data_IF_210073735029
#
_entry.id   IF_210073735029
#
_cell.length_a   1.000
_cell.length_b   1.000
_cell.length_c   1.000
_cell.angle_alpha   90.00
_cell.angle_beta   90.00
_cell.angle_gamma   90.00
#
_symmetry.space_group_name_H-M   'P 1'
#
loop_
_entity.id
_entity.type
_entity.pdbx_description
1 polymer ?
#
# COMPACT_ATOMS: atom_id res chain seq x y z
N UNK A 1 -14.74 -55.40 29.80
CA UNK A 1 -13.81 -54.73 29.93
C UNK A 1 -12.91 -54.22 28.54
N UNK A 2 -13.54 -52.49 28.05
CA UNK A 2 -13.58 -52.18 26.91
C UNK A 2 -12.96 -50.73 26.99
N UNK A 3 -11.56 -50.53 26.97
CA UNK A 3 -11.17 -49.29 26.59
C UNK A 3 -11.55 -47.74 27.20
N UNK A 4 -10.32 -47.85 28.03
CA UNK A 4 -10.09 -46.04 28.65
C UNK A 4 -8.79 -46.05 28.09
N UNK A 5 -8.55 -44.66 26.97
CA UNK A 5 -7.73 -43.71 26.83
C UNK A 5 -7.38 -43.74 25.02
N UNK A 6 -8.21 -42.87 25.20
CA UNK A 6 -7.09 -41.50 24.12
C UNK A 6 -8.08 -40.24 23.72
N UNK A 7 -7.96 -39.65 24.64
CA UNK A 7 -8.68 -38.37 24.58
C UNK A 7 -7.70 -36.92 25.30
N UNK A 8 -6.46 -37.22 24.90
CA UNK A 8 -5.13 -36.25 25.63
C UNK A 8 -4.53 -35.36 24.76
N UNK A 9 -4.34 -35.81 23.73
CA UNK A 9 -3.92 -35.18 22.82
C UNK A 9 -4.32 -33.89 21.60
N UNK A 10 -5.62 -33.95 21.77
CA UNK A 10 -6.49 -32.86 21.31
C UNK A 10 -6.81 -31.44 21.67
N UNK A 11 -6.11 -31.54 22.83
CA UNK A 11 -6.26 -30.32 23.71
C UNK A 11 -5.05 -29.25 23.40
N UNK A 12 -3.67 -29.54 23.11
CA UNK A 12 -2.20 -29.12 23.12
C UNK A 12 -2.80 -27.98 21.73
N UNK A 13 -2.85 -28.24 20.70
CA UNK A 13 -3.06 -27.84 19.19
C UNK A 13 -3.88 -26.84 19.37
N UNK A 14 -5.23 -26.71 20.20
CA UNK A 14 -6.30 -25.68 20.66
C UNK A 14 -5.67 -24.74 21.68
N UNK A 15 -5.12 -24.78 22.58
CA UNK A 15 -3.78 -23.78 23.49
C UNK A 15 -3.24 -23.23 22.69
N UNK A 16 -2.43 -23.63 21.95
CA UNK A 16 -1.34 -23.23 21.49
C UNK A 16 -1.94 -22.08 20.11
N UNK A 17 -2.92 -22.47 19.74
CA UNK A 17 -3.85 -21.48 19.04
C UNK A 17 -4.22 -20.29 19.70
N UNK A 18 -4.70 -20.57 20.44
CA UNK A 18 -5.23 -19.64 21.64
C UNK A 18 -3.96 -18.46 21.91
N UNK A 19 -3.25 -19.52 22.57
CA UNK A 19 -1.63 -18.41 22.98
C UNK A 19 -1.04 -17.58 21.87
N UNK A 20 -0.68 -18.19 20.56
CA UNK A 20 -0.49 -17.56 19.23
C UNK A 20 -1.14 -16.16 19.51
N UNK A 21 -2.69 -16.53 19.30
CA UNK A 21 -3.80 -15.83 19.48
C UNK A 21 -3.77 -14.13 20.44
N UNK A 22 -3.62 -14.27 21.68
CA UNK A 22 -3.08 -13.77 22.20
C UNK A 22 -2.26 -12.93 22.65
N UNK A 23 -1.06 -13.62 21.94
CA UNK A 23 0.45 -12.68 21.97
C UNK A 23 0.02 -11.71 20.96
N UNK A 24 -0.39 -12.44 19.52
CA UNK A 24 -0.70 -11.37 18.58
C UNK A 24 -1.71 -9.84 18.54
N UNK A 25 -2.74 -10.25 19.82
CA UNK A 25 -3.83 -9.53 20.52
C UNK A 25 -2.76 -8.42 21.04
N UNK A 26 -1.70 -8.79 21.73
CA UNK A 26 -0.90 -7.99 22.78
C UNK A 26 -0.11 -7.09 22.06
N UNK A 27 0.66 -8.03 21.08
CA UNK A 27 1.45 -7.46 20.31
C UNK A 27 1.16 -6.15 18.94
N UNK A 28 -0.57 -6.16 18.47
CA UNK A 28 -1.50 -5.47 18.20
C UNK A 28 -1.97 -4.42 18.80
N UNK A 29 -2.17 -4.54 20.48
CA UNK A 29 -2.76 -3.08 21.08
C UNK A 29 -1.40 -2.65 21.62
N UNK A 30 -0.24 -3.38 21.96
CA UNK A 30 0.70 -2.78 22.20
C UNK A 30 1.26 -1.16 20.76
N UNK A 31 1.10 -1.88 19.65
CA UNK A 31 1.16 -1.21 18.18
C UNK A 31 0.43 0.32 18.18
N UNK A 32 -0.74 -0.34 18.61
CA UNK A 32 -1.58 1.32 18.42
C UNK A 32 -1.67 1.78 19.14
N UNK A 33 -0.98 1.75 20.79
CA UNK A 33 -0.81 2.66 21.69
C UNK A 33 0.58 3.36 21.19
N UNK A 34 1.78 2.68 21.27
CA UNK A 34 2.48 3.55 20.22
C UNK A 34 2.31 4.75 19.03
N UNK A 35 1.48 3.55 18.15
CA UNK A 35 1.39 4.28 17.00
C UNK A 35 0.11 5.75 16.92
N UNK A 36 -0.70 5.72 18.31
CA UNK A 36 -1.63 6.68 19.22
C UNK A 36 -2.51 7.01 17.85
N UNK A 37 -3.39 5.97 17.03
CA UNK A 37 -4.33 6.12 16.08
C UNK A 37 -5.55 6.19 16.87
N UNK A 38 -6.15 7.53 16.49
CA UNK A 38 -7.40 8.19 16.73
C UNK A 38 -8.06 7.83 15.95
N UNK A 39 -9.22 7.27 15.55
CA UNK A 39 -9.94 7.66 14.36
C UNK A 39 -11.47 8.12 14.62
N UNK A 40 -11.45 9.06 15.79
CA UNK A 40 -12.58 10.02 16.02
C UNK A 40 -12.41 11.61 15.65
N UNK A 41 -11.06 11.56 15.48
CA UNK A 41 -11.21 13.04 15.13
C UNK A 41 -11.07 13.42 13.60
N UNK A 42 -10.90 12.13 12.37
CA UNK A 42 -11.41 12.36 11.28
C UNK A 42 -12.84 12.23 10.78
N UNK A 43 -13.82 11.55 12.00
CA UNK A 43 -15.18 11.23 11.81
C UNK A 43 -16.11 12.66 11.72
N UNK A 44 -15.52 13.72 12.48
CA UNK A 44 -16.22 15.16 12.50
C UNK A 44 -16.35 15.58 11.56
N UNK A 45 -18.28 16.12 10.75
CA UNK A 45 -18.70 16.34 9.90
C UNK A 45 -18.02 17.98 9.35
N UNK A 46 -17.09 18.51 10.27
CA UNK A 46 -16.61 19.98 9.39
C UNK A 46 -15.00 19.61 9.20
N UNK A 47 -14.90 18.27 9.49
CA UNK A 47 -13.02 18.07 9.38
C UNK A 47 -13.27 16.88 8.35
N UNK A 48 -14.52 16.57 7.62
CA UNK A 48 -14.38 15.65 6.36
C UNK A 48 -14.60 16.51 5.36
N UNK A 49 -15.13 17.84 5.35
CA UNK A 49 -14.37 18.50 4.17
C UNK A 49 -12.98 18.32 3.80
N UNK A 50 -12.21 19.32 4.67
CA UNK A 50 -10.75 19.42 4.93
C UNK A 50 -9.95 17.84 4.38
N UNK A 51 -10.58 16.45 4.46
CA UNK A 51 -10.09 15.31 4.50
C UNK A 51 -9.95 15.33 3.07
N UNK A 52 -11.64 15.42 2.65
CA UNK A 52 -11.44 15.74 1.00
C UNK A 52 -10.70 16.44 -0.16
N UNK A 53 -10.80 17.68 0.55
CA UNK A 53 -9.45 18.28 0.17
C UNK A 53 -8.24 17.51 -0.16
N UNK A 54 -7.78 17.19 1.31
CA UNK A 54 -6.35 16.48 1.39
C UNK A 54 -6.38 15.58 0.32
N UNK A 55 -7.00 14.84 0.83
CA UNK A 55 -7.43 13.73 -0.36
C UNK A 55 -7.14 13.61 -2.18
N UNK A 56 -8.03 15.15 -2.39
CA UNK A 56 -7.91 15.60 -3.53
C UNK A 56 -6.46 16.03 -4.03
N UNK A 57 -5.63 17.07 -2.75
CA UNK A 57 -4.04 17.06 -3.08
C UNK A 57 -3.41 16.05 -3.60
N UNK A 58 -3.78 15.36 -2.22
CA UNK A 58 -2.83 13.70 -2.82
C UNK A 58 -3.28 13.02 -4.11
N UNK A 59 -4.67 12.43 -4.52
CA UNK A 59 -4.74 12.52 -5.87
C UNK A 59 -4.36 13.23 -7.09
N UNK A 60 -3.84 14.38 -7.13
CA UNK A 60 -3.30 14.54 -7.78
C UNK A 60 -1.67 15.71 -7.34
N UNK A 61 -0.81 14.36 -7.68
CA UNK A 61 0.46 14.54 -7.00
C UNK A 61 1.25 15.57 -8.02
N UNK A 62 2.06 16.29 -7.88
CA UNK A 62 3.02 17.47 -8.09
C UNK A 62 4.16 16.44 -8.95
N UNK A 63 4.16 16.01 -9.72
CA UNK A 63 4.97 15.12 -10.34
C UNK A 63 6.24 15.88 -11.28
N UNK A 64 5.84 17.07 -11.91
CA UNK A 64 6.87 17.72 -12.68
C UNK A 64 7.44 18.93 -12.13
N UNK A 65 8.84 19.31 -12.05
CA UNK A 65 8.83 20.76 -11.61
C UNK A 65 8.66 21.63 -12.72
N UNK A 66 8.15 23.38 -13.01
CA UNK A 66 8.29 24.04 -14.07
C UNK A 66 9.06 25.26 -13.14
N UNK A 67 10.11 25.75 -14.21
CA UNK A 67 10.77 26.97 -14.10
C UNK A 67 9.87 27.72 -14.84
N UNK A 68 9.53 29.24 -13.98
CA UNK A 68 9.12 30.07 -14.30
C UNK A 68 9.69 31.13 -14.90
N UNK A 69 10.27 31.62 -15.69
CA UNK A 69 11.14 32.97 -16.18
C UNK A 69 10.53 34.09 -15.91
N UNK A 70 10.45 34.93 -14.70
CA UNK A 70 9.88 36.34 -14.49
C UNK A 70 10.60 37.27 -14.71
N UNK A 71 10.17 38.17 -15.51
CA UNK A 71 10.48 39.62 -15.71
C UNK A 71 9.73 40.11 -14.81
N UNK A 72 10.80 40.61 -14.28
CA UNK A 72 10.23 42.56 -13.19
C UNK A 72 10.32 43.63 -13.51
N UNK A 73 8.96 44.07 -13.34
CA UNK A 73 8.92 45.73 -13.26
C UNK A 73 8.70 46.41 -12.63
N UNK A 74 9.60 46.83 -11.64
CA UNK A 74 9.88 47.37 -9.88
C UNK A 74 9.03 49.06 -10.68
N UNK A 75 8.10 49.12 -9.44
CA UNK A 75 7.13 50.58 -9.19
C UNK A 75 7.33 50.76 -7.67
N UNK A 76 8.18 51.71 -7.37
CA UNK A 76 7.76 52.38 -5.61
C UNK A 76 6.64 52.97 -5.77
N UNK A 77 5.69 52.78 -4.05
CA UNK A 77 4.62 53.07 -3.78
C UNK A 77 5.07 53.26 -2.09
N UNK A 78 4.39 54.69 -1.97
CA UNK A 78 4.44 55.30 -0.70
C UNK A 78 3.28 54.69 -0.33
N UNK A 79 3.13 54.99 1.79
CA UNK A 79 2.05 53.99 2.12
C UNK A 79 2.07 55.16 3.72
N UNK A 80 1.98 56.57 4.31
CA UNK A 80 0.82 57.29 3.86
C UNK A 80 0.98 58.07 2.59
N UNK A 81 -0.12 58.87 1.97
CA UNK A 81 0.39 59.42 0.71
C UNK A 81 0.98 60.85 1.20
N UNK A 82 2.05 60.97 0.53
CA UNK A 82 2.71 62.91 0.41
C UNK A 82 1.54 63.71 0.05
N UNK A 83 1.67 65.05 0.84
CA UNK A 83 0.83 65.85 -0.23
C UNK A 83 0.53 66.59 -1.47
N UNK A 84 1.54 65.53 -2.34
CA UNK A 84 1.61 65.69 -3.63
C UNK A 84 1.73 64.67 -4.37
N UNK A 85 0.59 64.23 -5.06
CA UNK A 85 0.45 62.60 -5.58
C UNK A 85 0.87 63.01 -7.22
N UNK A 86 1.61 62.36 -7.78
CA UNK A 86 2.01 62.06 -9.26
C UNK A 86 1.93 60.91 -9.34
N UNK A 87 1.22 60.47 -10.80
CA UNK A 87 1.31 59.30 -11.21
C UNK A 87 2.55 58.70 -11.52
N UNK A 88 3.06 57.75 -11.18
CA UNK A 88 4.19 57.24 -10.95
C UNK A 88 4.42 56.52 -12.50
N UNK A 89 5.44 56.94 -13.05
CA UNK A 89 5.31 56.00 -14.66
C UNK A 89 6.73 55.27 -14.48
N UNK A 90 7.08 54.11 -14.91
CA UNK A 90 7.97 53.07 -14.79
C UNK A 90 8.57 53.13 -16.53
N UNK A 91 9.45 53.37 -17.60
CA UNK A 91 9.47 52.53 -18.96
C UNK A 91 11.02 51.53 -18.52
N UNK A 92 10.42 50.28 -18.98
CA UNK A 92 11.50 50.04 -19.32
C UNK A 92 11.36 48.62 -20.69
N UNK A 93 12.41 49.03 -20.78
CA UNK A 93 12.62 47.92 -22.73
C UNK A 93 11.51 48.00 -23.28
N UNK A 94 10.96 49.31 -23.38
CA UNK A 94 10.01 49.52 -24.79
C UNK A 94 8.16 49.27 -23.54
N UNK A 95 7.81 49.27 -22.90
CA UNK A 95 7.20 48.59 -21.68
C UNK A 95 7.27 49.70 -20.84
N UNK A 96 5.59 50.03 -20.48
CA UNK A 96 5.49 51.18 -19.92
C UNK A 96 4.57 50.87 -18.79
N UNK A 97 4.58 50.94 -17.74
CA UNK A 97 4.04 50.64 -16.66
C UNK A 97 3.65 52.10 -15.86
N UNK A 98 2.06 51.89 -15.59
CA UNK A 98 1.56 53.69 -14.60
C UNK A 98 0.87 52.81 -13.41
N UNK A 99 0.87 53.38 -12.45
CA UNK A 99 0.44 53.61 -10.95
C UNK A 99 -0.07 54.76 -10.90
N UNK A 100 -1.66 54.56 -10.72
CA UNK A 100 -2.52 55.63 -10.39
C UNK A 100 -3.47 55.11 -9.34
N UNK A 101 -3.49 55.89 -8.13
CA UNK A 101 -2.48 57.36 -7.67
C UNK A 101 -1.23 55.95 -7.31
N UNK A 102 -0.16 56.77 -7.35
CA UNK A 102 0.89 56.44 -6.86
C UNK A 102 1.66 56.11 -5.28
N UNK A 103 0.32 56.02 -4.76
CA UNK A 103 0.37 55.93 -3.14
C UNK A 103 -1.24 55.95 -2.62
N UNK A 104 -1.30 55.08 -1.40
CA UNK A 104 -2.51 55.04 -0.71
C UNK A 104 -2.67 55.43 0.54
N UNK A 105 -4.20 55.78 1.19
CA UNK A 105 -4.24 56.24 2.55
C UNK A 105 -4.48 55.83 3.18
N UNK A 106 -5.80 54.84 3.01
CA UNK A 106 -6.52 53.87 3.51
C UNK A 106 -5.95 52.34 2.70
N UNK A 107 -6.14 51.01 3.46
CA UNK A 107 -6.02 49.92 3.19
C UNK A 107 -7.36 49.40 1.95
N UNK A 108 -8.47 50.37 2.21
CA UNK A 108 -9.96 50.25 1.07
C UNK A 108 -9.36 51.72 -0.22
N UNK A 109 -8.25 51.89 0.07
CA UNK A 109 -8.19 52.64 -1.35
C UNK A 109 -8.18 52.11 -2.68
N UNK A 110 -8.55 52.25 -3.72
CA UNK A 110 -8.62 51.49 -5.13
C UNK A 110 -7.62 52.07 -6.00
N UNK A 111 -5.92 51.21 -5.89
CA UNK A 111 -5.13 51.72 -6.92
C UNK A 111 -4.65 50.64 -8.25
N UNK A 112 -4.98 51.64 -9.41
CA UNK A 112 -4.74 50.90 -10.40
C UNK A 112 -3.59 50.86 -11.32
N UNK A 113 -3.25 49.77 -11.66
CA UNK A 113 -2.06 49.89 -12.67
C UNK A 113 -2.51 49.53 -13.69
N UNK A 114 -2.01 50.34 -14.79
CA UNK A 114 -1.74 49.90 -16.48
C UNK A 114 -0.53 50.35 -16.46
N UNK A 115 -0.44 48.63 -17.74
CA UNK A 115 0.64 48.34 -18.87
C UNK A 115 0.47 48.40 -20.10
N UNK A 116 1.55 48.68 -20.74
CA UNK A 116 1.27 48.67 -21.86
C UNK A 116 2.59 48.40 -22.54
N UNK A 117 3.16 47.78 -24.00
CA UNK A 117 3.96 47.17 -24.13
C UNK A 117 4.52 45.23 -24.12
N UNK A 118 3.37 45.11 -23.24
CA UNK A 118 3.58 43.68 -23.04
C UNK A 118 3.37 42.52 -23.97
N UNK A 119 3.63 41.50 -24.33
CA UNK A 119 3.57 40.42 -25.26
C UNK A 119 2.09 40.20 -25.14
N UNK A 120 1.63 40.04 -26.30
CA UNK A 120 -0.04 39.81 -26.24
C UNK A 120 -0.13 38.30 -25.86
N UNK A 121 -1.62 38.19 -24.81
CA UNK A 121 -2.05 37.68 -24.06
C UNK A 121 -0.84 37.00 -22.58
N UNK A 122 0.14 38.25 -22.44
CA UNK A 122 0.95 37.56 -21.45
C UNK A 122 0.36 37.59 -20.12
N UNK A 123 0.44 37.01 -19.40
CA UNK A 123 -0.16 36.64 -18.06
C UNK A 123 0.75 36.52 -16.62
N UNK A 124 0.48 37.61 -15.68
CA UNK A 124 1.38 37.59 -14.73
C UNK A 124 1.01 38.14 -13.26
N UNK A 125 1.50 38.44 -12.37
CA UNK A 125 1.29 38.35 -11.00
C UNK A 125 1.89 39.59 -10.49
N UNK A 126 0.94 40.58 -9.61
CA UNK A 126 1.61 41.86 -8.99
C UNK A 126 1.47 41.51 -7.66
N UNK A 127 2.96 41.31 -7.36
CA UNK A 127 3.54 41.54 -5.94
C UNK A 127 3.82 42.58 -4.80
N UNK A 128 3.53 42.67 -3.94
CA UNK A 128 3.96 43.97 -2.95
C UNK A 128 5.09 43.52 -2.18
N UNK A 129 5.64 43.92 -1.88
CA UNK A 129 7.47 44.03 -0.82
C UNK A 129 7.02 45.26 0.02
N UNK A 130 6.47 44.91 1.22
CA UNK A 130 6.71 45.95 2.34
C UNK A 130 7.93 46.24 2.79
N UNK A 131 8.08 47.73 3.09
CA UNK A 131 9.20 47.91 3.74
C UNK A 131 9.88 47.44 4.63
N UNK A 132 10.85 47.09 4.72
CA UNK A 132 11.63 46.44 6.10
C UNK A 132 11.53 44.98 5.66
N UNK A 133 10.31 44.52 5.04
CA UNK A 133 9.85 42.94 5.32
C UNK A 133 10.54 41.61 3.61
N UNK A 134 10.89 40.74 4.51
CA UNK A 134 11.26 39.79 3.16
C UNK A 134 9.83 39.06 2.78
N UNK A 135 8.91 39.58 3.81
CA UNK A 135 7.93 38.38 3.35
C UNK A 135 7.25 39.23 2.31
N UNK A 136 6.59 38.61 1.12
CA UNK A 136 5.61 39.35 -0.05
C UNK A 136 4.15 38.85 0.01
N UNK A 137 3.40 39.64 -0.48
CA UNK A 137 1.87 39.71 -0.31
C UNK A 137 1.39 39.48 -2.34
N UNK A 138 0.98 38.68 -2.93
CA UNK A 138 -0.20 38.59 -4.10
C UNK A 138 -0.76 39.84 -4.39
N UNK A 139 -1.18 41.05 -4.42
CA UNK A 139 -2.29 42.25 -5.10
C UNK A 139 -3.49 41.69 -5.81
N UNK A 140 -2.63 40.90 -6.94
CA UNK A 140 -3.89 41.33 -8.00
C UNK A 140 -3.16 40.44 -9.20
N UNK A 141 -3.77 39.55 -10.28
CA UNK A 141 -3.43 38.76 -11.09
C UNK A 141 -3.70 40.06 -12.37
N UNK A 142 -2.77 39.85 -13.34
CA UNK A 142 -3.05 40.56 -14.83
C UNK A 142 -2.97 39.64 -15.38
N UNK A 143 -3.81 40.14 -16.99
CA UNK A 143 -3.34 39.67 -18.46
C UNK A 143 -3.98 40.67 -19.24
N UNK A 144 -2.61 40.64 -19.98
CA UNK A 144 -2.52 41.40 -21.31
C UNK A 144 -3.44 41.35 -22.16
N UNK A 145 -4.12 42.32 -23.26
CA UNK A 145 -4.64 42.32 -23.76
C UNK A 145 -4.15 41.44 -25.25
N UNK A 146 -4.57 41.17 -26.47
CA UNK A 146 -4.19 41.25 -27.88
C UNK A 146 -3.37 42.63 -28.17
N UNK A 147 -3.46 43.71 -28.15
CA UNK A 147 -2.49 44.33 -28.18
C UNK A 147 -1.15 45.06 -27.28
N UNK A 148 -1.37 44.64 -26.27
CA UNK A 148 -0.31 43.93 -24.83
C UNK A 148 -0.62 45.39 -23.99
N UNK A 149 -1.55 45.42 -23.90
CA UNK A 149 -1.88 46.36 -22.69
C UNK A 149 -3.06 45.64 -21.38
N UNK A 150 -3.02 46.15 -20.72
CA UNK A 150 -3.49 45.82 -18.96
C UNK A 150 -4.04 46.93 -18.39
N UNK A 151 -5.19 46.65 -17.70
CA UNK A 151 -5.35 47.30 -16.21
C UNK A 151 -6.12 46.81 -15.36
N UNK A 152 -5.50 46.42 -14.19
CA UNK A 152 -5.60 46.40 -12.93
C UNK A 152 -5.92 46.64 -11.68
N UNK A 153 -7.33 47.04 -11.16
CA UNK A 153 -7.22 47.70 -10.08
C UNK A 153 -7.09 46.53 -8.60
N UNK A 154 -6.31 47.53 -7.82
CA UNK A 154 -6.21 46.70 -6.41
C UNK A 154 -6.31 47.00 -5.22
N UNK A 155 -6.11 46.49 -3.93
CA UNK A 155 -6.28 47.48 -2.95
C UNK A 155 -4.65 46.88 -2.12
N UNK A 156 -4.78 48.20 -1.09
CA UNK A 156 -3.08 47.42 -0.20
C UNK A 156 -3.64 47.22 0.68
N UNK A 157 -3.07 45.70 1.57
CA UNK A 157 -3.08 45.44 2.47
C UNK A 157 -2.60 45.76 3.68
N UNK A 158 -3.31 45.13 4.69
CA UNK A 158 -3.12 46.41 6.39
C UNK A 158 -1.77 46.01 6.41
N UNK A 159 -1.10 46.97 6.92
CA UNK A 159 0.06 47.00 7.52
C UNK A 159 0.58 48.79 8.69
N UNK A 160 1.48 48.70 9.39
CA UNK A 160 1.84 49.61 10.23
C UNK A 160 2.26 50.34 8.86
N UNK A 161 2.18 51.87 9.58
CA UNK A 161 2.27 52.95 8.56
C UNK A 161 3.83 53.43 8.59
N UNK A 162 4.48 53.12 7.38
CA UNK A 162 5.96 53.40 7.60
C UNK A 162 6.54 54.13 6.36
N UNK A 163 7.02 55.26 6.42
CA UNK A 163 7.22 56.48 6.11
C UNK A 163 8.71 56.12 4.38
N UNK A 164 9.00 54.63 4.33
CA UNK A 164 9.47 54.16 3.59
C UNK A 164 9.26 53.74 2.26
N UNK A 165 9.95 53.54 1.02
CA UNK A 165 9.17 53.44 -0.40
C UNK A 165 9.23 51.79 -0.23
N UNK A 166 7.81 51.59 -0.49
CA UNK A 166 7.08 49.93 -0.85
C UNK A 166 7.25 49.64 -2.10
N UNK A 167 7.78 48.50 -2.63
CA UNK A 167 8.18 48.03 -4.01
C UNK A 167 6.99 47.38 -4.51
N UNK A 168 6.41 47.81 -5.42
CA UNK A 168 5.50 46.87 -6.35
C UNK A 168 5.97 46.03 -7.33
N UNK A 169 6.00 44.74 -8.05
CA UNK A 169 6.88 44.20 -8.48
C UNK A 169 5.79 43.56 -9.76
N UNK A 170 5.93 43.86 -10.37
CA UNK A 170 5.21 43.26 -11.97
C UNK A 170 6.03 42.22 -12.34
N UNK A 171 5.50 40.85 -11.87
CA UNK A 171 5.95 39.22 -12.13
C UNK A 171 5.35 38.71 -13.83
N UNK A 172 6.03 38.99 -14.86
CA UNK A 172 5.39 38.62 -15.50
C UNK A 172 5.65 37.03 -16.13
N UNK A 173 4.71 35.87 -16.56
CA UNK A 173 5.45 34.68 -16.47
C UNK A 173 5.21 34.60 -17.85
N UNK A 174 6.30 34.22 -18.33
CA UNK A 174 7.23 34.44 -19.62
C UNK A 174 6.95 33.26 -20.48
N UNK A 175 7.50 32.16 -20.31
CA UNK A 175 7.42 30.81 -20.32
C UNK A 175 7.08 29.65 -19.09
N UNK A 176 6.71 28.69 -19.67
CA UNK A 176 6.64 27.36 -18.51
C UNK A 176 7.35 26.42 -19.20
N UNK A 177 8.91 25.96 -18.69
CA UNK A 177 9.40 25.39 -18.86
C UNK A 177 9.27 24.04 -18.06
N UNK A 178 9.37 22.92 -18.47
CA UNK A 178 9.41 21.27 -17.84
C UNK A 178 11.02 21.01 -17.20
N UNK A 179 11.52 21.50 -16.04
CA UNK A 179 12.85 21.07 -15.97
C UNK A 179 13.05 19.91 -15.61
N UNK A 180 11.79 19.22 -15.41
CA UNK A 180 12.53 17.47 -15.00
C UNK A 180 11.07 16.69 -13.78
N UNK A 181 11.41 16.36 -13.23
CA UNK A 181 10.69 15.95 -11.66
C UNK A 181 10.96 16.97 -10.68
N UNK A 182 9.34 16.90 -10.35
CA UNK A 182 9.63 17.73 -8.57
C UNK A 182 10.18 17.21 -7.74
N UNK A 183 10.71 17.87 -6.96
CA UNK A 183 11.49 17.71 -6.05
C UNK A 183 10.62 16.79 -4.80
N UNK A 184 9.52 17.33 -4.66
CA UNK A 184 8.80 16.08 -4.15
C UNK A 184 8.63 14.37 -4.05
N UNK A 185 8.55 14.24 -5.58
CA UNK A 185 8.79 13.36 -6.48
C UNK A 185 9.81 12.42 -6.27
N UNK A 186 11.00 12.90 -6.21
CA UNK A 186 12.31 12.83 -5.82
C UNK A 186 12.87 12.45 -4.89
N UNK A 187 12.23 12.92 -3.32
CA UNK A 187 11.98 12.81 -2.35
C UNK A 187 11.17 11.57 -2.02
N UNK A 188 9.89 11.30 -2.88
CA UNK A 188 9.45 10.07 -2.43
C UNK A 188 9.72 8.86 -2.96
N UNK A 189 10.72 8.97 -4.05
CA UNK A 189 11.26 7.98 -4.84
C UNK A 189 12.62 7.70 -3.81
N UNK A 190 13.07 8.34 -3.00
CA UNK A 190 14.15 8.16 -2.45
C UNK A 190 13.47 7.59 -1.13
N UNK A 191 12.47 7.60 -0.66
CA UNK A 191 12.27 7.38 0.22
C UNK A 191 10.98 5.56 0.32
N UNK A 192 10.97 5.45 -0.69
CA UNK A 192 10.75 3.74 -1.40
C UNK A 192 12.03 3.30 -1.61
N UNK A 193 12.86 3.54 -2.14
CA UNK A 193 13.91 3.03 -2.30
C UNK A 193 14.55 2.70 -1.01
N UNK A 194 14.74 3.63 -0.02
CA UNK A 194 15.22 3.16 1.00
C UNK A 194 14.25 2.13 1.94
N UNK A 195 13.21 1.69 1.67
CA UNK A 195 12.35 1.74 2.47
C UNK A 195 12.56 0.15 1.99
N UNK A 196 11.99 -0.28 0.79
CA UNK A 196 12.57 -1.29 -0.41
C UNK A 196 14.00 -1.85 0.56
N UNK A 197 14.66 -1.30 0.29
CA UNK A 197 16.16 -2.04 0.57
C UNK A 197 16.26 -2.44 1.95
N UNK A 198 15.59 -1.40 2.92
CA UNK A 198 15.96 -1.87 4.44
C UNK A 198 14.90 -3.32 4.24
N UNK A 199 13.72 -3.83 3.45
CA UNK A 199 12.93 -4.61 3.47
C UNK A 199 14.02 -6.50 3.28
N UNK A 200 14.49 -5.36 1.69
CA UNK A 200 15.41 -6.60 1.55
C UNK A 200 16.67 -7.08 2.13
N UNK A 201 17.06 -6.02 3.05
CA UNK A 201 18.28 -6.29 3.87
C UNK A 201 17.55 -7.37 5.31
N UNK A 202 16.23 -6.99 5.36
CA UNK A 202 15.89 -7.84 7.00
C UNK A 202 15.79 -9.20 6.58
N UNK A 203 15.04 -9.37 5.29
CA UNK A 203 14.80 -10.84 4.62
C UNK A 203 15.93 -11.60 4.22
N UNK A 204 17.28 -10.45 3.72
CA UNK A 204 18.51 -11.80 3.34
C UNK A 204 18.85 -12.01 4.82
N UNK A 205 19.59 -11.06 5.73
CA UNK A 205 19.53 -11.77 7.09
C UNK A 205 19.08 -12.25 8.02
N UNK A 206 17.42 -11.86 7.41
CA UNK A 206 16.59 -13.16 8.30
C UNK A 206 16.76 -14.55 7.36
N UNK A 207 17.12 -14.70 6.46
CA UNK A 207 17.11 -15.75 5.81
C UNK A 207 18.74 -16.70 6.31
N UNK A 208 19.62 -15.81 6.45
CA UNK A 208 20.82 -16.42 6.46
C UNK A 208 20.48 -16.79 8.41
N UNK A 209 20.25 -15.95 9.15
CA UNK A 209 19.75 -16.50 10.33
C UNK A 209 19.48 -17.83 10.54
N UNK A 210 17.44 -17.52 9.54
CA UNK A 210 16.91 -18.78 9.81
C UNK A 210 17.40 -20.21 9.30
N UNK A 211 18.25 -20.54 8.17
CA UNK A 211 18.98 -21.85 7.61
C UNK A 211 19.49 -22.30 8.83
N UNK A 212 20.42 -21.81 9.55
CA UNK A 212 21.27 -22.53 10.61
C UNK A 212 20.40 -23.33 11.62
N UNK A 213 19.46 -21.71 11.85
CA UNK A 213 18.81 -22.41 13.25
C UNK A 213 17.45 -23.21 12.87
N UNK A 214 17.27 -23.35 11.53
CA UNK A 214 16.36 -24.51 11.02
C UNK A 214 16.92 -25.93 10.92
N UNK A 215 18.24 -25.82 10.38
CA UNK A 215 19.02 -26.85 10.58
C UNK A 215 19.31 -27.58 11.92
N UNK A 216 19.69 -26.50 13.01
CA UNK A 216 18.99 -27.17 14.40
C UNK A 216 18.58 -27.62 15.21
N UNK A 217 17.15 -27.19 14.69
CA UNK A 217 16.16 -27.08 15.01
C UNK A 217 15.37 -28.70 14.72
N UNK A 218 16.04 -29.05 13.36
CA UNK A 218 15.48 -30.36 12.58
C UNK A 218 16.30 -31.13 13.10
N UNK A 219 17.61 -31.05 13.50
CA UNK A 219 18.50 -32.05 14.28
C UNK A 219 18.03 -32.56 15.60
N UNK A 220 17.19 -31.50 16.53
CA UNK A 220 16.81 -31.94 17.94
C UNK A 220 15.72 -32.51 17.99
N UNK A 221 14.78 -32.48 16.93
CA UNK A 221 13.36 -33.66 16.54
C UNK A 221 14.14 -34.71 15.83
N UNK A 222 15.07 -34.67 15.03
CA UNK A 222 15.24 -36.27 14.85
C UNK A 222 15.93 -36.95 15.54
N UNK A 223 16.30 -36.46 16.80
CA UNK A 223 17.48 -37.29 17.36
C UNK A 223 16.15 -38.85 18.64
N UNK A 224 14.96 -38.26 18.43
CA UNK A 224 13.89 -39.50 19.35
C UNK A 224 13.44 -40.24 18.57
N UNK A 225 13.90 -40.13 17.11
CA UNK A 225 13.04 -41.24 16.59
C UNK A 225 14.59 -42.64 15.82
N UNK A 226 14.40 -43.57 16.66
CA UNK A 226 15.22 -44.61 17.41
C UNK A 226 14.39 -45.87 16.38
N UNK A 227 13.49 -46.18 16.49
CA UNK A 227 12.63 -47.48 15.97
C UNK A 227 11.46 -47.09 14.66
N UNK A 228 10.94 -45.87 14.32
CA UNK A 228 9.69 -46.43 13.22
C UNK A 228 10.06 -46.55 12.23
N UNK A 229 11.49 -46.44 10.88
CA UNK A 229 12.05 -46.86 10.35
C UNK A 229 12.15 -48.33 10.41
N UNK A 230 12.80 -48.72 10.96
CA UNK A 230 13.22 -50.29 11.30
C UNK A 230 12.18 -51.27 11.26
N UNK A 231 11.06 -50.37 12.32
CA UNK A 231 9.56 -51.24 12.30
C UNK A 231 8.60 -51.25 11.63
N UNK A 232 8.88 -50.21 10.23
CA UNK A 232 8.23 -50.42 9.28
C UNK A 232 8.75 -51.20 8.12
N UNK A 233 10.35 -50.97 8.16
CA UNK A 233 10.57 -52.18 6.93
C UNK A 233 10.70 -53.28 7.45
N UNK A 234 10.53 -53.51 8.86
CA UNK A 234 10.16 -54.78 9.30
C UNK A 234 9.36 -55.54 9.35
N UNK A 235 8.27 -54.59 9.52
CA UNK A 235 6.63 -55.03 8.67
C UNK A 235 6.17 -55.03 7.22
N UNK A 236 6.82 -54.56 6.50
CA UNK A 236 6.93 -54.56 5.07
C UNK A 236 7.79 -55.95 4.75
N UNK A 237 8.98 -55.94 5.19
CA UNK A 237 9.76 -57.69 5.30
C UNK A 237 9.36 -58.89 5.52
N UNK A 238 8.00 -58.72 6.56
CA UNK A 238 7.64 -59.34 7.43
C UNK A 238 6.36 -60.03 6.72
N UNK A 239 5.62 -59.54 6.06
CA UNK A 239 4.43 -59.44 4.91
C UNK A 239 4.74 -60.40 4.00
N UNK A 240 5.37 -60.66 3.42
CA UNK A 240 5.62 -61.75 2.34
C UNK A 240 5.58 -63.05 3.35
N UNK A 241 6.51 -63.08 4.43
CA UNK A 241 6.66 -64.49 5.06
C UNK A 241 5.59 -64.87 5.84
N UNK A 242 4.80 -63.82 6.09
CA UNK A 242 3.19 -63.84 7.14
C UNK A 242 2.41 -64.39 5.72
N UNK A 243 2.28 -63.96 4.94
CA UNK A 243 1.90 -64.47 3.77
C UNK A 243 1.80 -65.74 3.43
N UNK A 244 2.87 -66.27 3.43
CA UNK A 244 3.04 -67.65 2.81
C UNK A 244 2.95 -68.46 3.83
N UNK A 245 3.21 -68.48 5.30
CA UNK A 245 2.98 -69.10 6.43
C UNK A 245 1.49 -69.21 6.20
N UNK A 246 0.52 -68.30 6.26
CA UNK A 246 -0.39 -67.97 6.24
C UNK A 246 -1.44 -68.95 5.82
N UNK A 247 -1.10 -68.91 3.73
CA UNK A 247 -1.37 -69.51 2.70
C UNK A 247 -0.93 -70.82 3.04
N UNK A 248 0.16 -71.10 3.53
CA UNK A 248 0.67 -72.91 3.35
C UNK A 248 -0.20 -73.99 5.21
N UNK A 249 -0.51 -72.94 6.13
CA UNK A 249 -1.51 -73.18 7.00
C UNK A 249 -3.15 -73.44 6.83
N UNK A 250 -3.23 -72.43 5.95
CA UNK A 250 -4.69 -72.73 5.60
C UNK A 250 -4.73 -73.85 4.73
N UNK A 251 -4.38 -74.41 3.82
CA UNK A 251 -3.90 -75.85 2.92
C UNK A 251 -3.98 -76.76 3.75
N UNK A 252 -3.55 -76.91 4.89
CA UNK A 252 -3.24 -78.27 6.13
C UNK A 252 -4.56 -78.23 6.06
N UNK A 253 -5.12 -77.31 6.82
CA UNK A 253 -6.40 -77.17 7.74
C UNK A 253 -7.65 -78.05 6.74
N UNK A 254 -7.26 -77.18 5.74
CA UNK A 254 -8.31 -77.68 4.55
C UNK A 254 -8.21 -79.35 4.27
N UNK A 255 -7.34 -79.90 3.85
CA UNK A 255 -6.85 -81.01 3.79
C UNK A 255 -6.97 -82.06 4.89
N UNK A 256 -6.90 -81.31 5.96
CA UNK A 256 -7.52 -82.39 7.21
C UNK A 256 -9.07 -82.11 7.26
N UNK A 257 -9.66 -81.06 6.83
CA UNK A 257 -11.01 -81.18 7.32
C UNK A 257 -11.40 -81.91 6.43
N UNK A 258 -11.01 -81.91 4.87
CA UNK A 258 -11.64 -83.22 3.59
C UNK A 258 -11.10 -84.82 4.20
N UNK A 259 -10.32 -84.43 4.94
CA UNK A 259 -10.00 -86.03 5.25
C UNK A 259 -10.91 -86.82 6.02
N UNK A 260 -11.14 -85.87 7.72
CA UNK A 260 -11.83 -85.90 8.39
C UNK A 260 -13.72 -85.83 7.75
N UNK A 261 -14.40 -85.00 6.74
CA UNK A 261 -15.22 -85.25 5.33
C UNK A 261 -15.23 -86.62 4.90
N UNK A 262 -13.90 -87.11 4.82
CA UNK A 262 -14.14 -88.49 3.73
C UNK A 262 -13.82 -89.48 4.93
N UNK A 263 -13.78 -89.50 6.09
CA UNK A 263 -13.99 -90.46 7.05
C UNK A 263 -15.73 -90.58 7.66
N UNK A 264 -16.10 -89.48 7.93
CA UNK A 264 -17.81 -89.80 7.95
C UNK A 264 -18.85 -89.50 6.64
N UNK A 265 -18.35 -89.72 5.67
CA UNK A 265 -19.22 -89.59 4.30
C UNK A 265 -19.29 -91.09 3.97
N UNK A 266 -20.37 -91.58 4.42
CA UNK A 266 -21.07 -92.66 3.86
C UNK A 266 -21.05 -92.74 2.61
N UNK A 267 -20.88 -93.60 1.58
CA UNK A 267 -21.21 -93.74 0.23
C UNK A 267 -23.09 -93.94 0.13
N UNK A 268 -24.11 -92.97 -0.25
CA UNK A 268 -25.08 -93.59 -0.52
C UNK A 268 -25.24 -94.03 -1.96
N UNK A 269 -26.16 -95.04 -2.08
CA UNK A 269 -26.02 -95.73 -3.38
C UNK A 269 -27.00 -95.21 -4.06
N UNK A 270 -26.71 -95.25 -5.89
CA UNK A 270 -27.49 -94.42 -6.90
C UNK A 270 -28.57 -95.34 -7.07
N UNK A 271 -30.15 -95.01 -6.71
CA UNK A 271 -31.12 -95.57 -7.47
C UNK A 271 -31.28 -94.88 -8.90
N UNK A 272 -31.58 -96.27 -9.76
CA UNK A 272 -31.79 -96.30 -10.61
C UNK A 272 -32.82 -95.37 -11.36
N UNK A 273 -32.94 -95.07 -12.67
CA UNK A 273 -33.96 -94.06 -13.16
C UNK A 273 -34.59 -95.42 -14.39
N UNK A 274 -35.66 -96.02 -13.82
CA UNK A 274 -35.88 -96.58 -15.08
C UNK A 274 -37.02 -95.41 -15.96
N UNK A 275 -36.98 -95.34 -17.64
CA UNK A 275 -37.67 -95.40 -18.33
C UNK A 275 -37.82 -96.41 -19.37
N UNK A 276 -39.02 -96.91 -19.37
CA UNK A 276 -39.11 -98.03 -20.60
C UNK A 276 -39.81 -97.60 -21.68
N UNK A 277 -39.09 -98.53 -23.20
CA UNK A 277 -40.01 -98.90 -23.64
C UNK A 277 -39.57 -100.25 -24.88
N UNK A 278 -39.91 -101.10 -24.34
CA UNK A 278 -40.94 -101.90 -24.81
C UNK A 278 -40.67 -102.21 -26.59
N UNK A 279 -40.71 -103.26 -26.74
CA UNK A 279 -41.76 -104.42 -27.77
C UNK A 279 -40.86 -105.76 -28.51
N UNK A 280 -41.54 -106.83 -29.49
CA UNK A 280 -42.25 -107.54 -29.12
C UNK A 280 -41.53 -108.54 -29.75
N UNK A 281 -42.63 -109.98 -29.02
CA UNK A 281 -43.15 -110.93 -29.91
C UNK A 281 -42.01 -111.93 -30.67
N UNK A 282 -42.42 -113.42 -30.31
CA UNK A 282 -41.89 -114.54 -31.09
C UNK A 282 -42.36 -115.71 -29.93
N UNK A 283 -43.62 -116.22 -30.68
CA UNK A 283 -44.13 -117.79 -30.63
C UNK A 283 -43.53 -118.60 -29.99
#
# INVERSE_FOLDING_TARGET
>A
MRSEGNDSQKGNGRIRKLLILLVAIVLFAYATEVTQVDLREPLEPKRQENLISLLRELARPDLLSYENETLSTNISVRMPCPEEVKASQVQNEGRTVLLIPNCATTTQDVTSLQGEGFPPNASGLVRWYPAESETTRRLAEFKADANGTFRVDFTMPDIRETADPQRIELQELTARHITGLSDTTLLALDKIVETVLMALMASTIGTILAVPISFMAARNLMTDIKLPLAAIMGSILLLPVGGWLGWWGTQQLVALAALIVALIAVPVPAFAQDAGNAAPAGT
#
